data_IF_207487045100
#
_entry.id   IF_207487045100
#
_cell.length_a   1.000
_cell.length_b   1.000
_cell.length_c   1.000
_cell.angle_alpha   90.00
_cell.angle_beta   90.00
_cell.angle_gamma   90.00
#
_symmetry.space_group_name_H-M   'P 1'
#
loop_
_entity.id
_entity.type
_entity.pdbx_description
1 polymer ?
#
# COMPACT_ATOMS: atom_id res chain seq x y z
N UNK A 1 -24.65 -25.80 -45.95
CA UNK A 1 -25.49 -25.37 -45.25
C UNK A 1 -25.16 -24.50 -44.40
N UNK A 2 -25.48 -22.95 -44.23
CA UNK A 2 -25.23 -21.94 -43.70
C UNK A 2 -25.02 -22.10 -42.33
N UNK A 3 -25.84 -22.73 -41.54
CA UNK A 3 -25.98 -23.35 -40.19
C UNK A 3 -24.89 -24.43 -39.82
N UNK A 4 -24.33 -24.72 -40.83
CA UNK A 4 -22.71 -25.60 -40.40
C UNK A 4 -21.62 -24.70 -40.56
N UNK A 5 -21.52 -23.94 -41.24
CA UNK A 5 -20.49 -22.83 -41.77
C UNK A 5 -20.56 -21.98 -40.21
N UNK A 6 -21.52 -21.33 -39.82
CA UNK A 6 -21.79 -21.06 -38.44
C UNK A 6 -21.24 -21.49 -37.68
N UNK A 7 -21.29 -22.50 -37.22
CA UNK A 7 -21.15 -23.48 -36.03
C UNK A 7 -19.67 -24.05 -36.33
N UNK A 8 -19.24 -24.24 -37.58
CA UNK A 8 -17.33 -24.47 -37.35
C UNK A 8 -16.77 -22.95 -37.22
N UNK A 9 -17.50 -22.14 -37.73
CA UNK A 9 -16.82 -21.09 -37.02
C UNK A 9 -17.00 -20.22 -35.68
N UNK A 10 -17.43 -20.62 -34.98
CA UNK A 10 -17.62 -20.74 -33.71
C UNK A 10 -16.79 -22.22 -32.71
N UNK A 11 -16.85 -22.97 -33.70
CA UNK A 11 -15.69 -23.88 -32.71
C UNK A 11 -14.06 -23.43 -32.78
N UNK A 12 -13.89 -22.61 -33.38
CA UNK A 12 -13.12 -22.21 -34.23
C UNK A 12 -11.93 -21.12 -33.48
N UNK A 13 -13.21 -19.97 -33.11
CA UNK A 13 -13.39 -19.14 -31.94
C UNK A 13 -13.13 -19.90 -30.33
N UNK A 14 -14.21 -20.75 -30.09
CA UNK A 14 -13.89 -21.45 -29.00
C UNK A 14 -12.49 -21.93 -28.64
N UNK A 15 -12.27 -22.66 -29.68
CA UNK A 15 -10.33 -23.60 -29.58
C UNK A 15 -9.57 -22.35 -29.31
N UNK A 16 -9.46 -20.91 -30.13
CA UNK A 16 -8.58 -20.34 -30.21
C UNK A 16 -9.25 -19.62 -28.11
N UNK A 17 -9.87 -19.22 -28.06
CA UNK A 17 -9.62 -18.75 -26.70
C UNK A 17 -9.42 -20.19 -25.84
N UNK A 18 -9.46 -21.38 -25.63
CA UNK A 18 -8.99 -22.15 -25.40
C UNK A 18 -7.69 -22.30 -25.41
N UNK A 19 -6.83 -22.36 -26.58
CA UNK A 19 -5.41 -22.04 -27.06
C UNK A 19 -4.66 -21.05 -26.28
N UNK A 20 -5.49 -20.09 -25.76
CA UNK A 20 -5.20 -18.44 -25.30
C UNK A 20 -5.09 -18.71 -23.53
N UNK A 21 -5.75 -19.93 -23.53
CA UNK A 21 -6.04 -19.83 -22.35
C UNK A 21 -5.32 -20.30 -21.37
N UNK A 22 -4.69 -21.90 -22.30
CA UNK A 22 -3.56 -22.06 -22.10
C UNK A 22 -2.19 -21.85 -22.14
N UNK A 23 -1.87 -20.68 -23.29
CA UNK A 23 -0.43 -19.86 -23.36
C UNK A 23 -0.77 -19.04 -22.04
N UNK A 24 -2.01 -18.70 -21.31
CA UNK A 24 -1.30 -17.52 -20.17
C UNK A 24 -1.69 -18.27 -18.68
N UNK A 25 -2.11 -19.67 -18.95
CA UNK A 25 -1.95 -20.34 -17.89
C UNK A 25 -0.54 -20.93 -17.65
N UNK A 26 0.25 -21.13 -18.33
CA UNK A 26 1.86 -21.41 -17.64
C UNK A 26 2.64 -20.30 -17.34
N UNK A 27 2.42 -19.66 -16.27
CA UNK A 27 3.63 -18.84 -15.47
C UNK A 27 3.11 -18.25 -14.45
N UNK A 28 2.29 -19.08 -13.31
CA UNK A 28 2.79 -18.76 -11.69
C UNK A 28 2.07 -19.62 -11.03
N UNK A 29 3.17 -20.38 -10.25
CA UNK A 29 2.72 -21.66 -9.41
C UNK A 29 1.46 -21.62 -8.77
N UNK A 30 0.77 -22.53 -9.01
CA UNK A 30 -0.50 -23.04 -8.11
C UNK A 30 -0.49 -23.50 -6.49
N UNK A 31 0.73 -23.16 -6.04
CA UNK A 31 1.11 -23.64 -4.60
C UNK A 31 0.80 -22.06 -3.89
N UNK A 32 -0.03 -21.41 -4.13
CA UNK A 32 -0.19 -20.50 -3.02
C UNK A 32 -1.99 -19.71 -3.39
N UNK A 33 -2.44 -20.93 -3.55
CA UNK A 33 -4.34 -20.48 -2.98
C UNK A 33 -4.59 -21.23 -1.91
N UNK A 34 -4.64 -19.66 -0.91
CA UNK A 34 -5.10 -19.95 0.57
C UNK A 34 -6.08 -21.09 0.25
N UNK A 35 -6.46 -22.20 1.00
CA UNK A 35 -7.57 -22.50 1.21
C UNK A 35 -8.46 -21.73 1.79
N UNK A 36 -9.78 -22.11 1.66
CA UNK A 36 -11.47 -21.28 1.76
C UNK A 36 -11.47 -21.82 2.74
N UNK A 37 -11.42 -21.25 4.08
CA UNK A 37 -11.56 -20.66 5.61
C UNK A 37 -13.12 -20.03 5.59
N UNK A 38 -14.35 -20.60 4.77
CA UNK A 38 -15.49 -20.32 4.64
C UNK A 38 -15.54 -18.81 4.71
N UNK A 39 -15.64 -18.23 3.39
CA UNK A 39 -15.64 -16.84 3.15
C UNK A 39 -17.43 -16.66 2.79
N UNK A 40 -18.10 -15.39 3.42
CA UNK A 40 -19.43 -15.40 2.86
C UNK A 40 -19.42 -14.92 1.33
N UNK A 41 -20.38 -15.16 0.46
CA UNK A 41 -20.34 -15.04 -0.72
C UNK A 41 -19.71 -13.61 -1.03
N UNK A 42 -20.16 -12.41 -0.40
CA UNK A 42 -19.11 -11.62 -0.58
C UNK A 42 -18.33 -11.00 -0.59
N UNK A 43 -17.24 -11.94 0.78
CA UNK A 43 -15.95 -11.43 0.86
C UNK A 43 -15.21 -12.08 -0.95
N UNK A 44 -15.62 -13.36 -1.23
CA UNK A 44 -15.44 -14.25 -2.83
C UNK A 44 -15.95 -13.22 -3.50
N UNK A 45 -16.57 -12.39 -3.64
CA UNK A 45 -16.47 -11.09 -4.49
C UNK A 45 -16.01 -9.70 -5.40
N UNK A 46 -15.35 -9.99 -3.60
CA UNK A 46 -14.87 -8.68 -3.42
C UNK A 46 -12.93 -9.45 -3.92
N UNK A 47 -12.89 -10.25 -3.25
CA UNK A 47 -11.54 -11.06 -3.88
C UNK A 47 -11.67 -11.13 -5.50
N UNK A 48 -12.38 -12.04 -5.94
CA UNK A 48 -12.79 -12.11 -7.88
C UNK A 48 -12.57 -10.36 -7.93
N UNK A 49 -12.84 -9.70 -8.16
CA UNK A 49 -12.73 -7.74 -8.05
C UNK A 49 -11.61 -7.45 -7.78
N UNK A 50 -10.93 -7.72 -6.61
CA UNK A 50 -8.81 -7.51 -6.70
C UNK A 50 -8.25 -8.60 -7.45
N UNK A 51 -8.73 -9.78 -7.82
CA UNK A 51 -7.99 -10.36 -8.67
C UNK A 51 -7.75 -10.32 -10.39
N UNK A 52 -9.15 -8.88 -10.95
CA UNK A 52 -9.18 -8.66 -11.62
C UNK A 52 -9.22 -7.18 -12.02
N UNK A 53 -7.87 -6.71 -10.88
CA UNK A 53 -7.33 -5.05 -10.61
C UNK A 53 -8.58 -4.45 -10.65
N UNK A 54 -9.92 -4.41 -10.30
CA UNK A 54 -10.81 -4.06 -9.86
C UNK A 54 -11.08 -3.47 -8.43
N UNK A 55 -9.25 -2.79 -8.20
CA UNK A 55 -9.42 -2.89 -6.41
C UNK A 55 -10.94 -1.33 -5.77
N UNK A 56 -11.17 -0.65 -6.93
CA UNK A 56 -12.21 0.32 -6.42
C UNK A 56 -13.47 -0.42 -5.92
N UNK A 57 -13.75 -1.54 -6.81
CA UNK A 57 -15.17 -2.39 -6.10
C UNK A 57 -14.49 -2.93 -5.27
N UNK A 58 -13.68 -3.71 -5.57
CA UNK A 58 -13.07 -4.57 -3.85
C UNK A 58 -13.11 -3.55 -2.89
N UNK A 59 -12.69 -2.50 -2.75
CA UNK A 59 -12.44 -2.02 -1.54
C UNK A 59 -14.06 -1.08 -1.48
N UNK A 60 -14.59 -0.82 -2.32
CA UNK A 60 -16.54 -0.75 -2.37
C UNK A 60 -16.99 -1.98 -1.21
N UNK A 61 -16.87 -3.52 -1.65
CA UNK A 61 -17.32 -4.41 -1.41
C UNK A 61 -16.99 -4.91 -0.06
N UNK A 62 -15.84 -4.13 0.41
CA UNK A 62 -15.14 -4.63 2.04
C UNK A 62 -15.80 -3.60 3.32
N UNK A 63 -15.95 -1.99 2.21
CA UNK A 63 -16.83 -1.22 3.36
C UNK A 63 -18.41 -1.40 3.27
N UNK A 64 -18.70 -1.87 2.41
CA UNK A 64 -20.26 -2.34 2.51
C UNK A 64 -20.77 -3.84 3.55
N UNK A 65 -19.22 -4.72 3.92
CA UNK A 65 -19.47 -5.61 4.68
C UNK A 65 -19.05 -5.18 5.87
N UNK A 66 -18.86 -3.27 5.97
CA UNK A 66 -18.29 -3.11 7.77
C UNK A 66 -16.99 -3.92 7.85
N UNK A 67 -16.05 -4.08 6.76
CA UNK A 67 -14.89 -4.51 6.48
C UNK A 67 -13.84 -4.09 6.37
N UNK A 68 -13.72 -2.75 6.54
CA UNK A 68 -12.73 -1.70 6.12
C UNK A 68 -11.67 -2.17 6.87
N UNK A 69 -11.19 -2.51 7.67
CA UNK A 69 -9.86 -3.58 7.83
C UNK A 69 -9.08 -4.46 7.06
N UNK A 70 -9.76 -5.22 6.04
CA UNK A 70 -9.86 -5.87 4.61
C UNK A 70 -9.57 -4.63 2.96
N UNK A 71 -10.40 -3.73 3.21
CA UNK A 71 -10.14 -3.03 2.31
C UNK A 71 -9.22 -1.89 2.42
N UNK A 72 -8.61 -1.60 4.18
CA UNK A 72 -6.99 -0.77 3.93
C UNK A 72 -5.92 -1.89 4.23
N UNK A 73 -6.15 -3.06 4.23
CA UNK A 73 -5.10 -4.24 3.59
C UNK A 73 -4.59 -4.36 2.52
N UNK A 74 -6.00 -4.31 1.18
CA UNK A 74 -6.33 -4.64 0.04
C UNK A 74 -5.00 -3.25 -0.30
N UNK A 75 -5.40 -2.31 0.35
CA UNK A 75 -4.45 -0.87 -0.23
C UNK A 75 -3.17 -0.83 -0.08
N UNK A 76 -2.92 -1.20 1.26
CA UNK A 76 -1.48 -1.45 1.72
C UNK A 76 -0.89 -2.53 0.90
N UNK A 77 -1.11 -3.41 0.35
CA UNK A 77 -0.62 -4.14 -0.69
C UNK A 77 -0.76 -3.80 -1.91
N UNK A 78 -0.79 -2.96 -2.03
CA UNK A 78 -0.89 -2.32 -3.59
C UNK A 78 0.14 -1.00 -3.62
N UNK A 79 0.38 -0.73 -2.25
CA UNK A 79 1.25 0.34 -1.66
C UNK A 79 0.14 2.28 -2.48
N UNK A 80 -0.92 1.82 -2.05
CA UNK A 80 -1.82 2.81 -2.38
C UNK A 80 -1.42 4.00 -1.12
N UNK A 81 -0.66 3.93 -0.81
CA UNK A 81 -0.83 5.14 0.88
C UNK A 81 -1.29 6.09 0.83
N UNK A 82 -1.73 6.75 -0.17
CA UNK A 82 -2.48 8.04 -0.17
C UNK A 82 -3.84 7.18 0.52
N UNK A 83 -4.63 6.54 -0.48
CA UNK A 83 -6.25 5.73 0.31
C UNK A 83 -6.03 5.43 1.27
N UNK A 84 -4.58 5.15 1.57
CA UNK A 84 -4.77 3.88 3.28
C UNK A 84 -4.95 5.31 3.91
N UNK A 85 -4.55 6.73 3.98
CA UNK A 85 -4.26 6.98 4.66
C UNK A 85 -5.78 8.09 4.69
N UNK A 86 -6.60 8.10 3.57
CA UNK A 86 -8.08 8.84 3.95
C UNK A 86 -8.93 7.60 4.48
N UNK A 87 -8.68 6.67 4.21
CA UNK A 87 -9.24 4.88 5.00
C UNK A 87 -9.35 5.02 6.63
N UNK A 88 -8.04 5.12 7.05
CA UNK A 88 -8.04 5.79 7.90
C UNK A 88 -8.19 6.94 9.29
N UNK A 89 -8.51 7.58 8.25
CA UNK A 89 -8.57 9.19 8.50
C UNK A 89 -10.61 9.15 8.69
N UNK A 90 -11.04 8.45 7.68
CA UNK A 90 -12.43 8.33 7.64
C UNK A 90 -13.56 7.77 8.51
N UNK A 91 -12.82 6.61 9.66
CA UNK A 91 -12.87 6.27 10.64
C UNK A 91 -11.88 6.55 11.88
N UNK A 92 -12.08 7.12 12.80
CA UNK A 92 -11.25 7.10 13.97
C UNK A 92 -10.78 5.59 14.87
N UNK A 93 -11.95 4.87 14.75
CA UNK A 93 -12.07 3.88 15.80
C UNK A 93 -10.97 2.70 15.06
N UNK A 94 -10.41 2.96 13.93
CA UNK A 94 -9.94 1.52 13.03
C UNK A 94 -8.01 2.15 13.27
N UNK A 95 -7.78 3.36 13.10
CA UNK A 95 -6.75 4.25 12.35
C UNK A 95 -5.66 3.68 14.35
N UNK A 96 -4.98 2.85 14.53
CA UNK A 96 -3.87 3.11 15.26
C UNK A 96 -2.76 4.11 14.75
N UNK A 97 -1.86 4.36 16.03
CA UNK A 97 -1.16 5.91 15.67
C UNK A 97 -0.05 4.89 14.75
N UNK A 98 0.03 3.69 14.99
CA UNK A 98 1.39 2.57 14.51
C UNK A 98 0.97 2.98 12.91
N UNK A 99 -0.29 2.69 12.20
CA UNK A 99 -0.74 2.63 10.80
C UNK A 99 -0.81 4.17 10.51
N UNK A 100 -1.25 5.04 11.46
CA UNK A 100 -1.45 6.58 10.66
C UNK A 100 0.40 6.92 10.20
N UNK A 101 1.40 6.47 11.38
CA UNK A 101 2.91 6.90 11.48
C UNK A 101 3.69 6.11 9.88
N UNK A 102 2.73 4.66 9.70
CA UNK A 102 3.05 4.05 8.50
C UNK A 102 2.87 4.66 7.35
N UNK A 103 1.27 4.97 7.44
CA UNK A 103 0.92 5.67 6.06
C UNK A 103 1.36 7.02 5.66
N UNK A 104 1.84 7.98 6.78
CA UNK A 104 2.93 9.37 6.44
C UNK A 104 3.71 8.51 6.00
N UNK A 105 4.64 8.17 7.13
CA UNK A 105 6.03 7.53 6.23
C UNK A 105 6.17 7.71 4.84
N UNK A 106 5.38 6.45 4.38
CA UNK A 106 5.52 5.73 3.12
C UNK A 106 4.79 6.67 1.78
N UNK A 107 4.17 7.87 2.07
CA UNK A 107 3.78 8.78 1.48
C UNK A 107 5.07 9.81 1.16
N UNK A 108 5.66 10.13 2.71
CA UNK A 108 6.97 10.44 2.86
C UNK A 108 8.14 10.15 1.67
N UNK A 109 8.29 8.68 2.07
CA UNK A 109 9.17 8.11 1.21
C UNK A 109 8.92 8.51 -0.33
N UNK A 110 7.62 8.33 -0.83
CA UNK A 110 6.70 8.64 -2.23
C UNK A 110 7.28 9.76 -2.80
N UNK A 111 7.63 11.15 -1.82
CA UNK A 111 7.97 12.02 -2.04
C UNK A 111 9.46 12.78 -2.41
N UNK A 112 10.27 12.27 -1.35
CA UNK A 112 11.60 11.38 -1.49
C UNK A 112 12.29 11.19 -2.80
N UNK A 113 11.56 9.69 -2.59
CA UNK A 113 12.44 9.29 -4.41
C UNK A 113 11.80 9.82 -5.47
N UNK A 114 11.46 11.12 -5.62
CA UNK A 114 11.15 12.09 -6.37
C UNK A 114 11.91 13.05 -5.95
N UNK A 115 13.05 13.29 -4.87
CA UNK A 115 13.46 14.78 -4.72
C UNK A 115 13.14 15.89 -4.23
N UNK A 116 11.52 15.71 -4.03
CA UNK A 116 10.78 16.75 -2.75
C UNK A 116 10.63 16.27 -1.67
N UNK A 117 12.15 16.98 -1.18
CA UNK A 117 12.26 16.79 0.25
C UNK A 117 11.73 17.81 1.05
N UNK A 118 11.17 18.90 0.70
CA UNK A 118 9.84 19.84 1.40
C UNK A 118 8.66 18.80 2.01
N UNK A 119 8.07 18.32 1.05
CA UNK A 119 7.00 17.31 1.13
C UNK A 119 6.95 16.34 1.70
N UNK A 120 8.44 15.62 1.73
CA UNK A 120 8.78 14.04 1.91
C UNK A 120 8.72 15.03 3.56
N UNK A 121 9.26 16.10 4.27
CA UNK A 121 9.80 16.40 5.23
C UNK A 121 8.56 16.60 6.32
N UNK A 122 7.19 17.18 5.29
CA UNK A 122 6.21 17.53 5.66
C UNK A 122 5.20 16.51 6.49
N UNK A 123 5.23 15.49 5.44
CA UNK A 123 4.99 13.59 6.04
C UNK A 123 5.64 13.23 7.26
N UNK A 124 6.96 13.04 7.47
CA UNK A 124 7.86 12.82 8.35
C UNK A 124 7.73 13.49 9.55
N UNK A 125 7.05 14.52 9.65
CA UNK A 125 6.70 15.25 11.02
C UNK A 125 5.37 14.49 11.40
N UNK A 126 4.27 14.86 10.28
CA UNK A 126 3.50 13.79 10.94
C UNK A 126 3.14 12.89 11.43
N UNK A 127 4.27 11.55 10.92
CA UNK A 127 4.60 10.42 11.23
C UNK A 127 5.39 10.58 12.67
N UNK A 128 5.89 11.50 13.30
CA UNK A 128 6.85 11.97 14.28
C UNK A 128 8.45 11.00 14.17
N UNK A 129 8.53 10.69 12.76
CA UNK A 129 9.81 10.18 12.81
C UNK A 129 11.17 10.76 11.85
N UNK A 130 11.52 11.07 13.57
CA UNK A 130 12.92 12.12 13.78
C UNK A 130 13.93 11.21 12.78
N UNK A 131 14.37 10.37 12.75
CA UNK A 131 15.27 9.30 11.78
C UNK A 131 15.31 10.10 10.37
N UNK A 132 13.58 10.02 9.73
CA UNK A 132 13.63 10.62 8.51
C UNK A 132 13.28 12.02 8.31
N UNK A 133 13.01 12.88 9.86
CA UNK A 133 13.01 14.20 9.37
C UNK A 133 14.80 14.65 9.64
N UNK A 134 15.76 13.92 10.58
CA UNK A 134 17.07 14.38 10.31
C UNK A 134 17.46 13.98 8.87
N UNK A 135 17.29 13.04 8.14
CA UNK A 135 17.68 12.84 6.79
C UNK A 135 17.07 13.98 5.78
N UNK A 136 16.00 14.55 6.08
CA UNK A 136 15.59 15.30 5.24
C UNK A 136 15.99 16.80 5.12
N UNK A 137 16.20 16.93 6.85
CA UNK A 137 17.01 18.44 6.95
C UNK A 137 18.06 18.37 6.61
N UNK A 138 18.88 17.42 6.50
CA UNK A 138 20.37 17.52 6.29
C UNK A 138 20.51 17.75 4.41
N UNK A 139 19.29 17.14 3.90
CA UNK A 139 19.45 17.12 2.09
C UNK A 139 19.27 18.09 1.84
N UNK A 140 18.22 19.16 2.86
CA UNK A 140 17.41 20.42 2.48
C UNK A 140 18.92 21.37 2.82
N UNK A 141 19.66 20.87 3.52
CA UNK A 141 20.88 21.87 3.96
C UNK A 141 20.16 22.78 5.84
N UNK A 142 18.80 22.54 5.99
CA UNK A 142 18.35 22.49 7.10
C UNK A 142 18.86 22.40 8.38
N UNK A 143 20.06 23.25 8.42
CA UNK A 143 21.14 22.61 9.84
C UNK A 143 20.21 23.37 11.16
N UNK A 144 20.22 24.13 11.08
CA UNK A 144 19.58 24.73 12.53
C UNK A 144 18.27 24.01 12.94
N UNK A 145 17.22 23.37 12.38
CA UNK A 145 16.25 22.53 12.64
C UNK A 145 17.17 21.12 12.97
N UNK A 146 17.73 20.89 12.29
CA UNK A 146 18.44 19.51 12.63
C UNK A 146 19.33 19.56 14.19
N UNK A 147 20.24 20.81 14.22
CA UNK A 147 20.57 21.40 15.90
C UNK A 147 19.46 20.90 16.73
N UNK A 148 18.35 21.68 16.32
CA UNK A 148 16.73 21.95 17.31
C UNK A 148 16.58 20.44 17.60
N UNK A 149 16.43 19.78 16.32
CA UNK A 149 16.32 18.22 16.54
C UNK A 149 16.69 17.59 17.38
N UNK A 150 18.33 17.42 17.21
CA UNK A 150 19.33 16.96 17.93
C UNK A 150 19.20 17.01 19.52
N UNK A 151 18.98 18.35 19.65
CA UNK A 151 18.85 18.91 21.09
C UNK A 151 17.28 18.30 21.97
N UNK A 152 16.28 18.19 21.21
CA UNK A 152 14.97 17.97 21.55
C UNK A 152 15.16 16.35 21.66
N UNK A 153 16.05 15.15 21.47
CA UNK A 153 16.32 13.85 21.36
C UNK A 153 16.62 13.64 22.82
N UNK A 154 16.34 12.84 23.82
CA UNK A 154 16.50 11.71 24.70
C UNK A 154 18.61 11.72 24.39
N UNK A 155 18.95 11.89 25.41
CA UNK A 155 20.55 11.31 25.74
C UNK A 155 21.07 9.92 24.83
N UNK A 156 20.25 8.89 25.37
CA UNK A 156 20.45 7.58 25.13
C UNK A 156 20.00 7.57 23.31
N UNK A 157 19.49 8.34 22.96
CA UNK A 157 18.59 8.01 21.21
C UNK A 157 20.20 7.43 20.26
N UNK A 158 19.48 6.63 19.36
CA UNK A 158 19.93 6.07 18.58
C UNK A 158 20.82 6.80 17.78
N UNK A 159 20.31 8.14 16.97
CA UNK A 159 20.39 9.43 16.56
C UNK A 159 21.56 10.33 17.14
N UNK A 160 22.21 10.14 18.27
CA UNK A 160 22.79 11.24 19.30
C UNK A 160 24.17 10.40 18.84
N UNK A 161 25.49 10.50 18.54
CA UNK A 161 26.55 9.93 18.92
C UNK A 161 27.59 10.16 20.12
N UNK A 162 28.12 9.11 20.30
CA UNK A 162 28.53 9.46 22.20
C UNK A 162 29.08 11.07 22.64
N UNK A 163 29.95 11.21 21.88
CA UNK A 163 30.48 12.65 21.64
C UNK A 163 29.62 13.59 22.23
N UNK A 164 28.27 13.28 21.70
CA UNK A 164 27.20 14.58 21.89
C UNK A 164 26.36 14.31 23.36
N UNK A 165 26.46 13.01 23.86
CA UNK A 165 26.12 12.60 24.89
C UNK A 165 27.03 13.20 26.04
N UNK A 166 28.60 13.29 25.87
CA UNK A 166 29.23 14.02 27.30
C UNK A 166 29.11 15.17 27.18
N UNK A 167 28.86 16.04 26.48
CA UNK A 167 28.22 17.15 26.05
C UNK A 167 27.23 18.08 26.93
N UNK A 168 26.39 17.03 27.01
CA UNK A 168 24.60 17.29 27.97
C UNK A 168 25.18 17.07 29.32
#
# INVERSE_FOLDING_TARGET
GIQFVKRLQKLTVIAALYHVALLFGQRRTESEIPTPILKSKEVVRAEVAAYYDDFDEAERLYIQMDRKDLAIELRVKLGHWFRVLQLLKSDGSLATDVQMAQAWNSIGDYYAERDMWEHALGYYTQASNTELMAKAFFILEKFDSLESLADGLPVNHPLLPGSFKTLR
#
